data_IF_132655597243
#
_entry.id   IF_132655597243
#
_cell.length_a   1.000
_cell.length_b   1.000
_cell.length_c   1.000
_cell.angle_alpha   90.00
_cell.angle_beta   90.00
_cell.angle_gamma   90.00
#
_symmetry.space_group_name_H-M   'P 1'
#
loop_
_entity.id
_entity.type
_entity.pdbx_description
1 polymer ?
#
# COMPACT_ATOMS: atom_id res chain seq x y z
N UNK A 1 3.41 20.64 -6.30
CA UNK A 1 3.60 19.37 -5.72
C UNK A 1 4.05 20.09 -4.13
N UNK A 2 3.75 20.29 -2.86
CA UNK A 2 4.24 20.53 -2.02
C UNK A 2 6.07 20.22 -1.94
N UNK A 3 6.62 21.04 -0.82
CA UNK A 3 7.43 20.13 0.26
C UNK A 3 7.55 18.76 0.39
N UNK A 4 6.85 18.42 1.35
CA UNK A 4 6.34 17.63 2.15
C UNK A 4 6.38 16.39 1.20
N UNK A 5 5.41 16.88 0.07
CA UNK A 5 5.00 15.42 -0.93
C UNK A 5 6.30 15.10 -1.62
N UNK A 6 7.14 15.91 -2.08
CA UNK A 6 8.75 15.44 -2.46
C UNK A 6 9.40 14.85 -1.54
N UNK A 7 9.07 15.09 -0.37
CA UNK A 7 10.09 14.51 0.71
C UNK A 7 9.52 13.06 1.26
N UNK A 8 8.41 12.59 0.73
CA UNK A 8 8.08 11.52 1.47
C UNK A 8 8.00 10.75 -0.12
N UNK A 9 7.86 11.05 -1.16
CA UNK A 9 8.04 10.68 -2.41
C UNK A 9 9.80 10.45 -2.84
N UNK A 10 10.34 11.28 -2.19
CA UNK A 10 12.02 10.27 -1.99
C UNK A 10 12.30 9.39 -1.02
N UNK A 11 11.35 9.21 0.13
CA UNK A 11 11.79 8.27 0.92
C UNK A 11 11.64 7.11 0.17
N UNK A 12 10.19 6.99 -0.35
CA UNK A 12 9.62 6.45 -0.92
C UNK A 12 10.73 5.51 -2.37
N UNK A 13 11.00 6.51 -2.97
CA UNK A 13 12.06 5.87 -4.40
C UNK A 13 12.81 5.68 -4.06
N UNK A 14 13.90 6.12 -2.54
CA UNK A 14 15.42 5.82 -2.35
C UNK A 14 14.99 4.72 -2.05
N UNK A 15 13.90 4.23 -0.83
CA UNK A 15 14.03 2.72 -0.04
C UNK A 15 13.79 1.68 -1.48
N UNK A 16 13.06 2.06 -2.30
CA UNK A 16 12.69 0.79 -3.86
C UNK A 16 14.14 0.79 -4.59
N UNK A 17 14.79 2.14 -5.00
CA UNK A 17 15.98 2.60 -5.57
C UNK A 17 17.38 2.18 -5.31
N UNK A 18 17.36 2.71 -4.18
CA UNK A 18 19.03 1.72 -3.46
C UNK A 18 18.90 0.86 -2.53
N UNK A 19 18.14 0.71 -1.59
CA UNK A 19 18.01 -0.26 -0.80
C UNK A 19 18.75 -1.42 -1.43
N UNK A 20 19.29 -2.37 -0.49
CA UNK A 20 19.50 -3.67 -0.85
C UNK A 20 18.15 -4.56 -0.80
N UNK A 21 17.09 -4.07 0.14
CA UNK A 21 15.91 -5.14 0.59
C UNK A 21 14.78 -5.16 -0.85
N UNK A 22 15.26 -4.17 -1.39
CA UNK A 22 14.31 -4.89 -2.78
C UNK A 22 15.22 -5.96 -3.48
N UNK A 23 14.85 -6.96 -2.98
CA UNK A 23 14.76 -8.01 -3.77
C UNK A 23 14.22 -9.77 -3.78
N UNK A 24 14.38 -10.39 -4.44
CA UNK A 24 13.86 -11.45 -5.42
C UNK A 24 14.47 -12.82 -4.20
N UNK A 25 15.41 -12.15 -3.49
CA UNK A 25 16.16 -13.03 -3.02
C UNK A 25 16.67 -14.32 -3.57
N UNK A 26 16.74 -14.33 -4.82
CA UNK A 26 17.21 -15.54 -5.91
C UNK A 26 18.69 -15.12 -5.97
N UNK A 27 19.14 -16.04 -6.60
CA UNK A 27 21.24 -16.47 -6.68
C UNK A 27 21.84 -14.84 -7.03
N UNK A 28 21.09 -14.21 -7.93
CA UNK A 28 21.42 -12.75 -8.33
C UNK A 28 21.52 -11.80 -7.24
N UNK A 29 19.99 -11.84 -6.37
CA UNK A 29 19.61 -10.66 -5.63
C UNK A 29 18.67 -9.66 -6.92
N UNK A 30 18.03 -10.12 -7.77
CA UNK A 30 17.65 -9.04 -8.65
C UNK A 30 16.23 -8.52 -7.83
N UNK A 31 16.24 -7.28 -8.57
CA UNK A 31 15.48 -6.48 -8.01
C UNK A 31 13.71 -7.07 -7.79
N UNK A 32 12.88 -6.79 -6.53
CA UNK A 32 11.80 -7.41 -6.52
C UNK A 32 10.97 -6.42 -7.83
N UNK A 33 10.68 -5.33 -6.93
CA UNK A 33 9.79 -3.84 -7.93
C UNK A 33 10.87 -3.01 -8.97
N UNK A 34 10.00 -2.36 -9.88
CA UNK A 34 10.83 -1.41 -10.68
C UNK A 34 10.70 0.11 -9.64
N UNK A 35 10.43 1.13 -10.20
CA UNK A 35 10.42 2.29 -9.88
C UNK A 35 9.13 2.95 -9.42
N UNK A 36 8.60 2.85 -8.31
CA UNK A 36 7.73 2.99 -7.62
C UNK A 36 6.58 4.34 -8.28
N UNK A 37 5.29 4.31 -8.26
CA UNK A 37 4.49 5.59 -8.17
C UNK A 37 3.94 5.43 -6.62
N UNK A 38 3.38 6.94 -6.88
CA UNK A 38 3.54 7.37 -5.34
C UNK A 38 2.21 8.26 -5.65
N UNK A 39 1.25 8.40 -4.90
CA UNK A 39 -0.05 8.97 -4.81
C UNK A 39 -0.46 9.59 -3.03
N UNK A 40 -1.59 10.52 -3.06
CA UNK A 40 -2.10 11.27 -2.15
C UNK A 40 -3.36 11.57 -2.18
N UNK A 41 -4.10 11.24 -1.19
CA UNK A 41 -5.40 11.41 -1.07
C UNK A 41 -5.71 11.84 0.23
N UNK A 42 -6.59 12.90 0.40
CA UNK A 42 -6.99 13.62 1.36
C UNK A 42 -8.00 12.55 2.24
N UNK A 43 -8.09 12.48 3.88
CA UNK A 43 -9.05 11.54 4.64
C UNK A 43 -9.72 12.06 5.07
N UNK A 44 -10.66 13.39 4.03
CA UNK A 44 -12.08 13.37 4.08
C UNK A 44 -12.56 13.39 2.77
N UNK A 45 -11.76 12.77 1.80
CA UNK A 45 -12.37 12.01 0.58
C UNK A 45 -13.59 11.25 0.49
N UNK A 46 -14.42 11.44 -0.15
CA UNK A 46 -16.02 10.78 0.46
C UNK A 46 -16.05 9.76 -0.07
N UNK A 47 -15.10 8.64 -0.77
CA UNK A 47 -14.38 7.38 -1.28
C UNK A 47 -14.55 6.26 -0.25
N UNK A 48 -13.54 7.38 0.93
CA UNK A 48 -13.62 6.29 2.18
C UNK A 48 -14.63 6.04 3.00
N UNK A 49 -15.58 6.78 3.25
CA UNK A 49 -16.91 6.33 3.63
C UNK A 49 -17.93 5.65 2.35
N UNK A 50 -17.56 5.63 1.07
CA UNK A 50 -18.13 5.12 0.06
C UNK A 50 -17.85 3.42 0.54
N UNK A 51 -16.61 3.34 0.32
CA UNK A 51 -15.63 2.03 0.62
C UNK A 51 -16.66 1.29 1.74
N UNK A 52 -16.34 2.30 3.10
CA UNK A 52 -17.22 1.49 4.02
C UNK A 52 -18.66 0.99 4.33
N UNK A 53 -19.26 2.16 3.57
CA UNK A 53 -20.98 1.56 3.00
C UNK A 53 -20.95 0.59 2.45
N UNK A 54 -20.54 0.36 1.62
CA UNK A 54 -20.30 -1.13 0.95
C UNK A 54 -19.71 -1.87 1.16
N UNK A 55 -18.52 -2.38 2.01
CA UNK A 55 -17.72 -3.61 2.41
C UNK A 55 -18.74 -3.75 3.80
N UNK A 56 -18.69 -2.75 4.71
CA UNK A 56 -19.25 -2.78 5.90
C UNK A 56 -18.98 -2.36 7.02
N UNK A 57 -19.44 -2.46 8.04
CA UNK A 57 -19.31 -1.45 9.19
C UNK A 57 -17.61 -1.63 10.28
N UNK A 58 -17.05 -2.84 9.77
CA UNK A 58 -15.85 -3.28 9.91
C UNK A 58 -14.55 -2.60 9.47
N UNK A 59 -14.78 -2.14 8.38
CA UNK A 59 -13.87 -1.04 7.23
C UNK A 59 -13.16 -0.06 8.21
N UNK A 60 -12.31 0.41 7.70
CA UNK A 60 -11.58 2.08 8.38
C UNK A 60 -11.82 2.99 7.70
N UNK A 61 -11.99 3.64 7.92
CA UNK A 61 -12.28 5.10 7.72
C UNK A 61 -10.65 5.85 8.22
N UNK A 62 -9.97 7.00 7.58
CA UNK A 62 -8.60 7.08 7.26
C UNK A 62 -8.77 7.64 8.95
N UNK A 63 -9.99 8.37 9.84
CA UNK A 63 -9.55 9.28 10.96
C UNK A 63 -9.96 7.62 11.98
N UNK A 64 -10.80 6.85 11.91
CA UNK A 64 -11.19 5.50 12.57
C UNK A 64 -10.02 4.72 12.91
N UNK A 65 -8.80 4.29 11.70
CA UNK A 65 -7.74 3.99 12.17
C UNK A 65 -6.45 5.09 12.76
N UNK A 66 -6.54 6.34 12.45
CA UNK A 66 -5.57 7.00 13.02
C UNK A 66 -5.94 6.83 14.68
N UNK A 67 -6.97 7.43 14.93
CA UNK A 67 -7.74 7.47 16.56
C UNK A 67 -8.05 6.31 17.39
N UNK A 68 -7.96 4.88 16.47
CA UNK A 68 -8.01 4.15 16.83
C UNK A 68 -6.10 3.12 17.81
N UNK A 69 -5.34 4.01 16.75
CA UNK A 69 -3.72 4.01 16.89
C UNK A 69 -2.96 4.83 18.07
N UNK A 70 -4.03 6.35 17.93
CA UNK A 70 -3.67 7.47 18.43
C UNK A 70 -5.13 8.07 19.57
N UNK A 71 -5.54 7.77 20.22
CA UNK A 71 -6.74 7.88 21.08
C UNK A 71 -6.67 9.32 21.45
N UNK A 72 -5.76 9.88 22.21
CA UNK A 72 -5.30 11.25 22.73
C UNK A 72 -5.66 12.37 21.34
N UNK A 73 -5.50 12.08 20.14
CA UNK A 73 -5.39 12.93 19.20
C UNK A 73 -6.69 13.40 19.14
N UNK A 74 -7.30 12.66 18.46
CA UNK A 74 -8.97 12.94 18.20
C UNK A 74 -9.18 13.75 16.95
N UNK A 75 -7.91 13.24 15.79
CA UNK A 75 -7.77 13.57 14.96
C UNK A 75 -9.52 13.56 13.63
N UNK A 76 -9.69 14.66 13.11
CA UNK A 76 -10.79 14.59 12.37
C UNK A 76 -9.73 14.24 10.38
N UNK A 77 -11.23 13.58 10.02
CA UNK A 77 -10.32 13.21 8.42
C UNK A 77 -10.21 14.21 7.89
N UNK A 78 -10.19 15.46 7.43
CA UNK A 78 -9.86 16.35 6.84
C UNK A 78 -8.34 16.67 7.01
N UNK A 79 -7.88 16.67 8.53
CA UNK A 79 -6.27 17.06 8.51
C UNK A 79 -5.91 15.84 8.72
N UNK A 80 -5.95 14.54 7.68
CA UNK A 80 -5.12 13.57 7.53
C UNK A 80 -5.12 13.26 6.40
N UNK A 81 -3.79 12.60 5.88
CA UNK A 81 -3.34 12.80 4.56
C UNK A 81 -3.07 11.24 4.28
N UNK A 82 -3.16 10.48 3.31
CA UNK A 82 -3.26 9.58 2.66
C UNK A 82 -2.13 8.96 2.14
N UNK A 83 -1.07 8.64 2.18
CA UNK A 83 -0.40 7.87 1.06
C UNK A 83 -0.66 6.93 0.83
N UNK A 84 -0.15 6.62 -0.69
CA UNK A 84 -0.45 5.28 -1.33
C UNK A 84 1.03 5.11 -2.17
N UNK A 85 1.17 3.95 -2.42
CA UNK A 85 2.04 3.52 -3.56
C UNK A 85 1.73 2.35 -4.85
N UNK A 86 2.19 2.25 -5.69
CA UNK A 86 2.16 1.11 -6.38
C UNK A 86 3.77 0.74 -6.41
N UNK A 87 3.92 -0.94 -6.28
CA UNK A 87 4.92 -1.57 -6.48
C UNK A 87 5.07 -2.15 -8.16
N UNK A 88 5.86 -1.38 -9.32
CA UNK A 88 5.45 -2.01 -10.45
C UNK A 88 6.12 -3.52 -10.85
N UNK A 89 6.17 -4.49 -11.02
CA UNK A 89 6.36 -5.83 -11.85
C UNK A 89 7.66 -5.14 -12.61
N UNK A 90 9.04 -5.47 -12.64
CA UNK A 90 10.45 -5.20 -13.43
C UNK A 90 9.83 -5.71 -14.71
N UNK A 91 10.67 -5.29 -15.98
CA UNK A 91 10.77 -5.39 -17.21
C UNK A 91 10.37 -7.22 -17.38
N UNK A 92 11.92 -7.99 -16.45
CA UNK A 92 12.14 -8.84 -16.57
C UNK A 92 11.13 -9.70 -16.05
N UNK A 93 10.77 -9.78 -14.57
CA UNK A 93 10.22 -10.60 -14.19
C UNK A 93 8.63 -10.89 -15.13
N UNK A 94 7.97 -9.30 -16.02
CA UNK A 94 6.96 -9.15 -16.79
C UNK A 94 7.53 -10.47 -18.07
N UNK A 95 8.56 -9.97 -18.65
CA UNK A 95 8.86 -10.96 -19.99
C UNK A 95 8.74 -12.36 -19.42
N UNK A 96 9.40 -12.76 -18.47
CA UNK A 96 9.50 -14.16 -17.77
C UNK A 96 8.05 -14.67 -17.95
N UNK A 97 7.27 -14.07 -17.02
CA UNK A 97 5.83 -14.69 -16.40
C UNK A 97 4.93 -14.08 -17.96
N UNK A 98 4.97 -13.80 -18.98
CA UNK A 98 4.61 -13.68 -20.07
C UNK A 98 5.06 -15.38 -20.95
N UNK A 99 5.85 -15.93 -20.74
CA UNK A 99 6.26 -17.19 -21.89
C UNK A 99 5.29 -18.19 -20.86
N UNK A 100 4.86 -18.43 -19.92
CA UNK A 100 3.80 -19.27 -19.06
C UNK A 100 2.80 -19.41 -19.21
N UNK A 101 2.28 -20.10 -19.26
CA UNK A 101 0.81 -20.81 -19.78
C UNK A 101 -0.31 -21.42 -18.74
N UNK A 102 0.60 -21.88 -17.91
CA UNK A 102 0.11 -22.78 -16.51
C UNK A 102 0.62 -22.71 -15.27
N UNK A 103 1.81 -22.38 -14.83
CA UNK A 103 2.14 -21.74 -13.59
C UNK A 103 2.90 -20.37 -13.36
N UNK A 104 2.65 -19.47 -12.81
CA UNK A 104 3.57 -18.30 -12.71
C UNK A 104 4.92 -18.36 -12.85
N UNK A 105 5.69 -17.65 -13.55
CA UNK A 105 7.24 -17.92 -13.31
C UNK A 105 7.88 -17.88 -11.56
N UNK A 106 9.14 -18.53 -11.89
CA UNK A 106 10.12 -18.40 -10.86
C UNK A 106 10.02 -16.81 -10.34
N UNK A 107 10.19 -15.74 -10.98
CA UNK A 107 10.57 -14.31 -10.97
C UNK A 107 8.72 -13.94 -10.56
N UNK A 108 8.09 -14.20 -10.87
CA UNK A 108 6.41 -13.94 -10.56
C UNK A 108 5.92 -14.59 -9.09
N UNK A 109 6.71 -15.69 -8.67
CA UNK A 109 6.25 -16.38 -7.55
C UNK A 109 6.94 -15.61 -6.63
N UNK A 110 8.24 -15.41 -6.23
CA UNK A 110 9.57 -14.84 -5.84
C UNK A 110 8.83 -13.46 -5.28
N UNK A 111 8.29 -12.67 -6.60
CA UNK A 111 7.96 -11.45 -6.07
C UNK A 111 6.50 -11.03 -5.19
N UNK A 112 5.72 -12.59 -5.45
CA UNK A 112 4.64 -12.61 -4.70
C UNK A 112 4.67 -12.39 -3.33
N UNK A 113 6.00 -13.35 -2.75
CA UNK A 113 6.32 -13.32 -1.61
C UNK A 113 7.42 -12.74 -0.94
N UNK A 114 8.31 -12.59 -1.54
CA UNK A 114 9.84 -12.10 -1.17
C UNK A 114 9.48 -10.01 -1.60
N UNK A 115 8.45 -10.07 -2.37
CA UNK A 115 8.30 -8.61 -2.52
C UNK A 115 6.92 -8.01 -1.79
N UNK A 116 6.39 -8.63 -1.12
CA UNK A 116 5.80 -8.58 -0.25
C UNK A 116 6.15 -7.65 1.26
N UNK A 117 7.78 -8.67 1.35
CA UNK A 117 8.41 -8.43 2.51
C UNK A 117 9.22 -7.27 2.45
N UNK A 118 9.65 -7.03 0.89
CA UNK A 118 9.86 -5.38 0.62
C UNK A 118 9.25 -3.95 0.49
N UNK A 119 7.84 -5.08 0.70
CA UNK A 119 6.98 -4.03 1.06
C UNK A 119 6.18 -3.71 2.14
N UNK A 120 6.13 -4.51 3.30
CA UNK A 120 6.55 -4.25 4.75
C UNK A 120 7.35 -3.38 5.49
N UNK A 121 8.24 -3.96 4.59
CA UNK A 121 9.88 -3.07 5.42
C UNK A 121 10.20 -1.34 5.03
N UNK A 122 9.28 -1.42 3.45
CA UNK A 122 8.82 -0.37 3.26
C UNK A 122 7.66 0.63 4.32
N UNK A 123 7.14 -0.13 4.34
CA UNK A 123 6.02 0.38 5.36
C UNK A 123 6.57 1.02 6.97
N UNK A 124 7.21 0.16 7.08
CA UNK A 124 8.15 0.73 8.47
C UNK A 124 8.99 1.34 8.25
N UNK A 125 9.63 1.40 6.88
CA UNK A 125 11.00 2.65 6.82
C UNK A 125 10.02 3.95 6.76
N UNK A 126 8.85 4.13 5.83
CA UNK A 126 7.98 5.71 5.96
C UNK A 126 7.92 5.93 7.34
N UNK A 127 6.87 5.09 7.90
CA UNK A 127 6.54 5.71 9.14
C UNK A 127 7.69 5.93 10.28
N UNK A 128 8.83 5.10 10.05
CA UNK A 128 9.75 5.33 10.71
C UNK A 128 9.97 7.18 10.25
N UNK A 129 10.43 6.93 9.21
CA UNK A 129 10.71 8.88 8.97
C UNK A 129 9.71 9.67 9.03
N UNK A 130 8.74 9.50 8.91
CA UNK A 130 7.49 10.83 9.35
C UNK A 130 7.59 10.66 10.77
N UNK A 131 7.30 9.66 11.65
CA UNK A 131 8.00 9.44 13.28
C UNK A 131 9.15 10.47 13.74
N UNK A 132 9.90 10.20 12.56
CA UNK A 132 11.33 10.81 13.13
C UNK A 132 11.19 12.60 12.81
N UNK A 133 10.37 12.85 12.03
CA UNK A 133 10.10 13.94 11.66
C UNK A 133 9.58 14.82 12.31
N UNK A 134 8.73 14.14 13.70
CA UNK A 134 7.47 14.74 14.00
C UNK A 134 5.97 14.40 13.59
N UNK A 135 5.93 14.25 12.93
CA UNK A 135 4.31 13.62 12.04
C UNK A 135 4.23 12.05 13.10
N UNK A 136 3.10 12.25 13.57
CA UNK A 136 2.06 10.66 14.17
C UNK A 136 1.80 10.16 12.62
N UNK A 137 1.73 9.08 12.43
CA UNK A 137 1.84 8.09 11.33
C UNK A 137 1.18 6.52 11.60
N UNK A 138 0.22 6.32 10.85
CA UNK A 138 0.39 4.36 11.02
C UNK A 138 0.55 4.24 9.57
N UNK A 139 0.73 2.82 9.36
CA UNK A 139 0.40 1.94 8.18
C UNK A 139 -0.70 1.05 8.47
N UNK A 140 -1.77 0.78 8.20
CA UNK A 140 -2.84 0.66 8.65
C UNK A 140 -2.48 -1.37 8.75
N UNK A 141 -2.15 -1.88 7.32
CA UNK A 141 -1.61 -3.10 7.37
C UNK A 141 -0.28 -3.80 8.41
N UNK A 142 0.02 -3.04 9.15
CA UNK A 142 1.23 -3.41 10.09
C UNK A 142 0.18 -3.21 11.76
N UNK A 143 -1.06 -2.43 11.48
CA UNK A 143 -1.72 -2.27 12.57
C UNK A 143 -2.09 -3.77 13.02
N UNK A 144 -1.76 -3.96 14.93
CA UNK A 144 -2.24 -5.29 15.04
C UNK A 144 -3.75 -5.20 15.26
N UNK A 145 -4.73 -4.13 14.92
CA UNK A 145 -5.82 -4.54 15.09
C UNK A 145 -6.09 -5.12 13.52
N UNK A 146 -5.38 -4.79 12.82
CA UNK A 146 -5.74 -5.08 11.35
C UNK A 146 -6.10 -6.54 10.84
N UNK A 147 -6.82 -7.04 9.89
CA UNK A 147 -7.64 -8.33 9.92
C UNK A 147 -8.93 -8.63 8.89
N UNK A 148 -8.32 -9.91 8.31
CA UNK A 148 -9.74 -10.02 7.80
C UNK A 148 -10.95 -10.19 8.31
N UNK A 149 -12.01 -9.64 7.77
CA UNK A 149 -13.42 -9.83 8.25
C UNK A 149 -14.00 -10.40 7.01
N UNK A 150 -15.17 -10.94 7.59
CA UNK A 150 -16.56 -11.03 6.59
C UNK A 150 -17.34 -9.90 6.15
N UNK A 151 -18.02 -10.32 4.64
CA UNK A 151 -18.61 -8.93 4.63
C UNK A 151 -19.42 -9.70 3.39
N UNK A 152 -20.74 -9.25 3.58
CA UNK A 152 -22.16 -10.12 3.70
C UNK A 152 -22.40 -9.71 2.01
N UNK A 153 -21.68 -8.95 1.83
CA UNK A 153 -21.89 -8.64 -0.02
C UNK A 153 -20.51 -9.11 -0.85
N UNK A 154 -19.24 -9.17 0.14
CA UNK A 154 -18.16 -9.64 -0.62
C UNK A 154 -17.37 -10.69 0.05
N UNK A 155 -17.52 -11.48 1.09
CA UNK A 155 -17.14 -12.40 1.42
C UNK A 155 -16.03 -12.36 2.02
N UNK A 156 -14.93 -12.42 1.68
CA UNK A 156 -13.76 -12.11 2.43
C UNK A 156 -12.94 -10.75 2.21
N UNK A 157 -13.10 -10.12 2.91
CA UNK A 157 -12.68 -8.53 3.26
C UNK A 157 -11.37 -8.80 3.91
N UNK A 158 -10.94 -7.46 4.50
CA UNK A 158 -10.02 -6.61 5.38
C UNK A 158 -10.61 -5.30 5.96
N UNK A 159 -10.38 -4.83 7.05
CA UNK A 159 -11.16 -3.44 7.97
C UNK A 159 -10.12 -2.50 7.55
N UNK A 160 -8.70 -2.83 6.45
CA UNK A 160 -8.35 -1.72 5.38
C UNK A 160 -8.02 -2.11 4.44
N UNK A 161 -7.98 -2.10 2.55
CA UNK A 161 -7.73 -1.91 1.74
C UNK A 161 -6.58 -1.07 0.81
N UNK A 162 -5.88 -1.39 0.42
CA UNK A 162 -4.42 -0.84 -0.17
C UNK A 162 -4.87 -0.45 -1.42
N UNK A 163 -5.54 -1.63 -2.28
CA UNK A 163 -6.00 -1.64 -3.39
C UNK A 163 -7.18 -0.31 -3.60
N UNK A 164 -8.04 -0.12 -2.59
CA UNK A 164 -9.32 0.89 -2.14
C UNK A 164 -8.62 2.38 -1.77
N UNK A 165 -7.45 1.93 -1.35
CA UNK A 165 -6.49 3.10 -0.99
C UNK A 165 -6.33 3.81 -2.19
N UNK A 166 -5.45 2.89 -2.85
CA UNK A 166 -4.48 3.85 -4.29
C UNK A 166 -5.85 3.70 -5.47
N UNK A 167 -6.66 3.21 -5.44
CA UNK A 167 -7.70 4.05 -6.35
C UNK A 167 -8.14 5.90 -5.87
N UNK A 168 -8.46 5.57 -4.72
CA UNK A 168 -8.65 7.28 -4.03
C UNK A 168 -7.54 8.03 -4.36
N UNK A 169 -5.97 7.44 -4.25
CA UNK A 169 -4.93 8.47 -4.52
C UNK A 169 -4.66 8.96 -6.16
N UNK A 170 -5.62 8.15 -6.96
CA UNK A 170 -5.68 8.28 -8.44
C UNK A 170 -4.16 7.33 -9.05
N UNK A 171 -4.21 6.55 -7.96
CA UNK A 171 -2.99 4.98 -8.66
C UNK A 171 -3.52 4.22 -9.49
N UNK A 172 -4.65 3.95 -9.85
CA UNK A 172 -5.36 3.40 -10.66
C UNK A 172 -6.99 2.95 -10.72
N UNK A 173 -7.48 2.04 -11.35
CA UNK A 173 -8.88 1.61 -11.56
C UNK A 173 -8.95 0.30 -11.53
N UNK A 174 -10.20 0.07 -10.75
CA UNK A 174 -10.56 -1.27 -10.97
C UNK A 174 -11.23 -1.88 -12.17
N UNK A 175 -10.02 -3.06 -12.79
CA UNK A 175 -10.31 -4.28 -13.82
C UNK A 175 -11.66 -5.13 -13.66
N UNK A 176 -12.19 -5.62 -14.95
CA UNK A 176 -12.90 -6.77 -14.89
C UNK A 176 -12.36 -8.00 -13.82
N UNK A 177 -11.59 -8.08 -13.20
CA UNK A 177 -10.85 -9.24 -12.91
C UNK A 177 -10.86 -8.75 -10.77
N UNK A 178 -11.18 -7.46 -10.61
CA UNK A 178 -11.36 -6.42 -9.42
C UNK A 178 -10.03 -6.33 -9.24
N UNK A 179 -8.93 -6.35 -10.12
CA UNK A 179 -7.34 -6.10 -9.65
C UNK A 179 -7.35 -4.46 -10.13
N UNK A 180 -6.78 -3.93 -9.17
CA UNK A 180 -6.27 -2.35 -9.72
C UNK A 180 -5.62 -2.29 -11.03
N UNK A 181 -5.61 -1.79 -12.17
CA UNK A 181 -4.70 -1.67 -12.90
C UNK A 181 -4.30 0.04 -13.30
#
# INVERSE_FOLDING_TARGET
>A
MSQDAKWIETIVRDFINKSPENTLKDRNNERAWADPLIGFSSGDDSLYQEFKDHIGPFYWTPDEIFNKTFPQKNAESHELTIISWILPQTGQTKSDNRKETEYPSERWARARVYGEEVNEKLRKHVEEQLTQGGIDVVAPMLSPLWGRRDSDSYGFASNWSERHTAFASGLGTFGLCDGLI
#
